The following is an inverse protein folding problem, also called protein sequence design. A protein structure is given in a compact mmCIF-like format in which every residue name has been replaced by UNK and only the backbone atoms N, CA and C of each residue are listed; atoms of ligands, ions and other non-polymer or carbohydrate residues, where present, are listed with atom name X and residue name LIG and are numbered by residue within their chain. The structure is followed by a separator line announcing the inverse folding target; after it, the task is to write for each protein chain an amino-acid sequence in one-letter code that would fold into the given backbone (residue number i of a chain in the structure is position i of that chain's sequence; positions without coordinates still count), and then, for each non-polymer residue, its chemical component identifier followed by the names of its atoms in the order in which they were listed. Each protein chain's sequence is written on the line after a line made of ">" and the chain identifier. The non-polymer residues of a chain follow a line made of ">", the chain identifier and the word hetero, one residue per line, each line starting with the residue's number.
data_IF_739713748435
#
_entry.id   IF_739713748435
#
_cell.length_a   1.000
_cell.length_b   1.000
_cell.length_c   1.000
_cell.angle_alpha   90.00
_cell.angle_beta   90.00
_cell.angle_gamma   90.00
#
_symmetry.space_group_name_H-M   'P 1'
#
loop_
_entity.id
_entity.type
_entity.pdbx_description
1 polymer ?
#
# COMPACT_ATOMS: atom_id res chain seq x y z
N UNK A 1 19.14 16.07 17.18
CA UNK A 1 17.62 15.04 17.09
C UNK A 1 17.72 13.50 17.58
N UNK A 2 17.30 13.37 18.34
CA UNK A 2 17.77 11.85 18.89
C UNK A 2 16.31 11.00 18.85
N UNK A 3 16.19 9.59 19.09
CA UNK A 3 15.57 8.92 18.42
C UNK A 3 14.28 8.77 19.22
N UNK A 4 14.23 9.12 20.27
CA UNK A 4 13.13 9.39 21.33
C UNK A 4 11.98 10.60 20.59
N UNK A 5 12.82 11.50 20.23
CA UNK A 5 12.15 12.53 19.36
C UNK A 5 11.97 12.54 18.27
N UNK A 6 12.10 11.30 17.45
CA UNK A 6 11.53 11.06 16.55
C UNK A 6 10.66 10.07 16.68
N UNK A 7 10.59 9.29 17.48
CA UNK A 7 9.26 8.21 17.73
C UNK A 7 8.11 8.73 17.18
N UNK A 8 7.70 9.88 18.35
CA UNK A 8 6.39 10.29 18.20
C UNK A 8 5.74 11.16 16.51
N UNK A 9 6.82 11.27 15.87
CA UNK A 9 6.86 11.62 14.40
C UNK A 9 6.42 10.32 13.37
N UNK A 10 7.02 9.28 13.39
CA UNK A 10 7.04 8.31 12.90
C UNK A 10 5.87 7.13 13.44
N UNK A 11 5.39 7.43 14.42
CA UNK A 11 4.89 6.50 14.50
C UNK A 11 3.29 6.23 13.94
N UNK A 12 2.75 7.67 13.76
CA UNK A 12 1.81 7.96 12.82
C UNK A 12 2.06 7.32 11.58
N UNK A 13 3.14 7.55 11.26
CA UNK A 13 3.18 7.88 9.82
C UNK A 13 3.43 5.72 9.31
N UNK A 14 3.82 5.00 10.37
CA UNK A 14 3.85 3.66 10.41
C UNK A 14 2.09 3.33 10.16
N UNK A 15 1.71 4.04 10.95
CA UNK A 15 0.01 3.33 11.27
C UNK A 15 -0.49 3.36 9.78
N UNK A 16 -0.34 4.82 8.89
CA UNK A 16 -0.85 5.10 8.13
C UNK A 16 -0.49 4.00 7.12
N UNK A 17 1.22 3.65 7.01
CA UNK A 17 2.10 3.33 6.04
C UNK A 17 1.41 1.34 6.40
N UNK A 18 1.11 0.73 7.83
CA UNK A 18 0.76 -0.47 7.32
C UNK A 18 -1.14 -0.81 6.83
N UNK A 19 -1.69 0.79 7.70
CA UNK A 19 -3.36 0.18 7.39
C UNK A 19 -3.14 0.30 5.56
N UNK A 20 -2.84 1.34 5.16
CA UNK A 20 -3.00 1.15 3.73
C UNK A 20 -2.00 0.43 3.15
N UNK A 21 -1.19 -0.68 3.49
CA UNK A 21 -0.65 -1.96 2.90
C UNK A 21 -1.90 -3.24 2.89
N UNK A 22 -2.37 -2.90 4.35
CA UNK A 22 -2.85 -4.23 4.78
C UNK A 22 -4.60 -3.65 4.03
N UNK A 23 -5.03 -2.52 3.77
CA UNK A 23 -6.26 -2.40 2.79
C UNK A 23 -5.15 -3.09 1.42
N UNK A 24 -4.65 -2.36 0.65
CA UNK A 24 -4.16 -3.06 -0.42
C UNK A 24 -4.40 -4.40 -0.77
N UNK A 25 -3.16 -4.81 0.07
CA UNK A 25 -3.45 -6.80 0.22
C UNK A 25 -5.17 -6.89 0.01
N UNK A 26 -5.75 -6.83 0.62
CA UNK A 26 -6.88 -6.90 0.79
C UNK A 26 -7.84 -6.72 0.33
N UNK A 27 -7.96 -5.74 -0.77
CA UNK A 27 -8.53 -5.34 -1.92
C UNK A 27 -8.30 -6.30 -3.06
N UNK A 28 -6.71 -6.41 -3.19
CA UNK A 28 -6.01 -7.07 -4.37
C UNK A 28 -6.36 -8.31 -4.08
N UNK A 29 -6.51 -9.14 -2.98
CA UNK A 29 -7.13 -10.52 -2.87
C UNK A 29 -8.14 -10.60 -3.12
N UNK A 30 -9.49 -9.58 -2.79
CA UNK A 30 -10.83 -9.81 -2.46
C UNK A 30 -11.52 -9.55 -4.43
N UNK A 31 -10.71 -8.84 -5.41
CA UNK A 31 -10.90 -8.17 -6.60
C UNK A 31 -10.82 -9.52 -7.37
N UNK A 32 -12.12 -9.19 -8.52
CA UNK A 32 -12.00 -10.79 -9.98
C UNK A 32 -10.67 -10.79 -10.46
N UNK A 33 -10.46 -9.15 -10.89
CA UNK A 33 -9.83 -9.01 -12.01
C UNK A 33 -8.76 -7.21 -11.80
N UNK A 34 -8.13 -7.12 -12.07
CA UNK A 34 -7.35 -5.81 -12.10
C UNK A 34 -6.42 -5.48 -13.39
N UNK A 35 -5.94 -4.23 -13.55
CA UNK A 35 -5.47 -4.06 -14.61
C UNK A 35 -3.72 -4.99 -14.94
N UNK A 36 -4.17 -5.58 -15.90
CA UNK A 36 -2.45 -6.78 -15.64
C UNK A 36 -2.46 -7.61 -14.45
N UNK A 37 -1.46 -8.68 -14.43
CA UNK A 37 -1.83 -9.47 -13.69
C UNK A 37 -1.66 -9.07 -12.00
N UNK A 38 -2.27 -9.79 -10.84
CA UNK A 38 -2.92 -9.81 -9.49
C UNK A 38 -0.95 -9.65 -9.22
N UNK A 39 -0.11 -10.83 -9.41
CA UNK A 39 1.09 -10.86 -8.90
C UNK A 39 1.80 -9.50 -8.77
N UNK A 40 1.88 -9.69 -10.09
CA UNK A 40 2.47 -8.06 -10.12
C UNK A 40 2.17 -6.68 -9.26
N UNK A 41 0.77 -6.73 -9.37
CA UNK A 41 0.15 -6.22 -7.64
C UNK A 41 0.64 -5.99 -6.73
N UNK A 42 0.91 -6.89 -6.12
CA UNK A 42 1.27 -7.56 -4.92
C UNK A 42 2.76 -7.27 -4.96
N UNK A 43 3.66 -7.28 -5.96
CA UNK A 43 4.53 -6.93 -5.48
C UNK A 43 5.16 -5.41 -5.47
N UNK A 44 4.07 -5.02 -6.42
CA UNK A 44 4.23 -3.38 -6.19
C UNK A 44 3.76 -3.03 -4.96
N UNK A 45 2.84 -3.08 -4.15
CA UNK A 45 1.94 -3.18 -2.61
C UNK A 45 3.15 -3.17 -1.94
N UNK A 46 3.76 -4.62 -1.70
CA UNK A 46 5.15 -4.52 -1.23
C UNK A 46 6.15 -3.86 -0.82
N UNK A 47 6.90 -3.36 -2.12
CA UNK A 47 8.33 -3.45 -2.35
C UNK A 47 8.30 -1.97 -2.50
N UNK A 48 7.19 -1.32 -2.82
CA UNK A 48 7.18 0.16 -3.39
C UNK A 48 6.92 0.92 -2.01
N UNK A 49 7.16 0.79 -0.87
CA UNK A 49 6.73 1.28 0.32
C UNK A 49 5.13 1.95 -0.08
N UNK A 50 4.80 2.91 0.97
CA UNK A 50 3.58 3.90 0.82
C UNK A 50 3.68 3.80 -0.65
N UNK A 51 4.45 4.29 -1.72
CA UNK A 51 4.15 4.72 -2.93
C UNK A 51 3.33 3.39 -3.99
N UNK A 52 3.40 2.17 -3.33
CA UNK A 52 3.13 0.62 -3.83
C UNK A 52 1.30 1.01 -3.82
N UNK A 53 0.84 0.46 -2.90
CA UNK A 53 -0.24 0.91 -2.01
C UNK A 53 -0.91 1.79 -3.06
N UNK A 54 -0.62 3.40 -3.35
CA UNK A 54 -1.17 4.52 -3.87
C UNK A 54 -1.53 4.17 -5.48
N UNK A 55 -0.14 3.72 -5.98
CA UNK A 55 -0.33 2.97 -7.37
C UNK A 55 -1.51 2.52 -7.66
N UNK A 56 -1.03 1.01 -6.64
CA UNK A 56 -2.83 0.38 -6.84
C UNK A 56 -3.82 0.62 -6.88
N UNK A 57 -4.17 1.83 -5.97
CA UNK A 57 -5.26 2.30 -5.68
C UNK A 57 -5.76 3.17 -7.17
N UNK A 58 -4.75 3.97 -7.57
CA UNK A 58 -4.71 4.82 -8.99
C UNK A 58 -4.89 3.88 -9.96
N UNK A 59 -4.09 3.05 -10.31
CA UNK A 59 -4.01 2.46 -12.13
C UNK A 59 -4.31 1.19 -11.82
N UNK A 60 -4.45 0.20 -10.81
CA UNK A 60 -5.05 -1.19 -10.74
C UNK A 60 -6.40 -1.86 -11.24
N UNK A 61 -7.09 -0.55 -10.60
CA UNK A 61 -8.94 -0.94 -10.56
C UNK A 61 -9.68 -0.21 -11.98
N UNK A 62 -9.25 -1.28 -12.89
CA UNK A 62 -10.64 -0.63 -13.89
C UNK A 62 -11.45 -0.07 -13.47
N UNK A 63 -11.63 1.09 -13.65
CA UNK A 63 -12.51 2.00 -13.25
C UNK A 63 -13.96 1.16 -14.56
N UNK A 64 -15.06 0.61 -13.90
CA UNK A 64 -16.05 0.33 -14.84
C UNK A 64 -16.84 1.32 -15.43
#
# INVERSE_FOLDING_TARGET
>A
MNLQELLPLLIPVLIIQLALLAVALFDLARRPVTRGPKWVWALVIVFVNIIGPILYFVFARDEA
#
